data_IF_516367577275
#
_entry.id   IF_516367577275
#
_cell.length_a   1.000
_cell.length_b   1.000
_cell.length_c   1.000
_cell.angle_alpha   90.00
_cell.angle_beta   90.00
_cell.angle_gamma   90.00
#
_symmetry.space_group_name_H-M   'P 1'
#
loop_
_entity.id
_entity.type
_entity.pdbx_description
1 polymer ?
#
# COMPACT_ATOMS: atom_id res chain seq x y z
N UNK A 1 18.80 7.35 43.35
CA UNK A 1 18.45 6.67 42.57
C UNK A 1 17.78 7.09 41.30
N UNK A 2 19.19 6.63 40.02
CA UNK A 2 19.21 7.14 38.72
C UNK A 2 17.51 6.86 38.18
N UNK A 3 17.09 7.63 37.67
CA UNK A 3 16.01 7.49 36.79
C UNK A 3 16.34 7.40 35.13
N UNK A 4 16.23 5.56 35.26
CA UNK A 4 16.37 5.16 33.84
C UNK A 4 15.41 6.23 33.38
N UNK A 5 16.54 6.86 31.87
CA UNK A 5 15.68 7.44 31.20
C UNK A 5 14.84 6.70 30.11
N UNK A 6 13.35 6.34 29.74
CA UNK A 6 12.98 5.45 28.86
C UNK A 6 12.74 6.29 27.26
N UNK A 7 13.13 5.66 26.51
CA UNK A 7 12.51 6.39 25.27
C UNK A 7 12.07 5.58 24.49
N UNK A 8 11.13 5.93 24.07
CA UNK A 8 10.02 5.41 22.96
C UNK A 8 10.82 5.15 21.31
N UNK A 9 10.96 4.48 20.95
CA UNK A 9 11.36 4.80 19.50
C UNK A 9 10.05 3.73 18.84
N UNK A 10 9.55 5.36 17.91
CA UNK A 10 8.53 5.18 17.20
C UNK A 10 8.93 5.68 16.01
N UNK A 11 9.16 4.13 14.78
CA UNK A 11 9.48 4.35 13.33
C UNK A 11 8.36 4.51 12.52
N UNK A 12 7.08 4.94 12.98
CA UNK A 12 6.42 5.68 11.93
C UNK A 12 6.01 7.14 12.04
N UNK A 13 6.48 7.74 13.10
CA UNK A 13 6.89 9.02 13.47
C UNK A 13 7.87 9.59 11.80
N UNK A 14 8.41 8.64 11.13
CA UNK A 14 9.74 8.75 9.96
C UNK A 14 8.65 9.32 8.86
N UNK A 15 7.68 8.27 8.59
CA UNK A 15 7.13 8.12 7.83
C UNK A 15 5.70 9.51 7.47
N UNK A 16 5.23 9.47 8.79
CA UNK A 16 4.34 11.00 9.21
C UNK A 16 5.09 12.31 8.75
N UNK A 17 6.13 12.15 9.14
CA UNK A 17 6.95 13.20 8.71
C UNK A 17 7.41 13.64 7.55
N UNK A 18 7.45 12.42 7.09
CA UNK A 18 7.87 12.55 5.43
C UNK A 18 6.50 12.97 4.30
N UNK A 19 5.32 12.49 4.94
CA UNK A 19 4.30 12.38 4.31
C UNK A 19 4.03 14.25 4.62
N UNK A 20 4.03 14.46 5.78
CA UNK A 20 3.95 15.71 6.34
C UNK A 20 4.33 17.16 5.26
N UNK A 21 6.38 16.89 5.12
CA UNK A 21 6.88 17.75 4.44
C UNK A 21 6.65 17.34 2.39
N UNK A 22 5.75 16.83 2.51
CA UNK A 22 5.72 15.90 0.83
C UNK A 22 4.29 16.63 1.05
N UNK A 23 3.57 17.34 2.17
CA UNK A 23 2.16 18.02 1.70
C UNK A 23 0.99 16.47 1.29
N UNK A 24 0.71 15.58 1.88
CA UNK A 24 -0.35 14.66 1.67
C UNK A 24 -1.00 15.31 3.04
N UNK A 25 -2.28 14.50 2.38
CA UNK A 25 -3.27 14.33 4.05
C UNK A 25 -2.90 12.88 4.92
N UNK A 26 -3.03 13.01 5.86
CA UNK A 26 -2.61 11.93 6.60
C UNK A 26 -3.44 11.26 7.53
N UNK A 27 -3.82 10.25 7.49
CA UNK A 27 -4.79 9.18 8.48
C UNK A 27 -3.87 8.67 9.24
N UNK A 28 -3.34 8.86 10.55
CA UNK A 28 -2.20 7.76 11.49
C UNK A 28 -3.17 7.02 12.25
N UNK A 29 -3.13 5.46 12.20
CA UNK A 29 -4.40 4.78 13.04
C UNK A 29 -3.20 3.75 13.42
N UNK A 30 -3.45 3.60 15.02
CA UNK A 30 -2.90 2.61 16.14
C UNK A 30 -3.54 1.30 16.28
N UNK A 31 -3.41 0.09 15.26
CA UNK A 31 -4.27 -0.88 16.28
C UNK A 31 -4.38 -0.89 17.80
N UNK A 32 -5.61 -1.47 18.67
CA UNK A 32 -5.46 -1.63 19.56
C UNK A 32 -4.82 -2.97 20.14
N UNK A 33 -4.17 -3.30 21.18
CA UNK A 33 -4.09 -4.22 21.65
C UNK A 33 -5.12 -5.42 21.94
N UNK A 34 -4.70 -6.39 21.51
CA UNK A 34 -5.97 -7.57 21.85
C UNK A 34 -6.93 -7.18 23.00
N UNK A 35 -7.98 -6.84 22.49
CA UNK A 35 -8.76 -7.10 23.68
C UNK A 35 -9.55 -8.26 24.29
N UNK A 36 -9.81 -8.35 25.56
CA UNK A 36 -10.73 -9.21 26.11
C UNK A 36 -12.13 -9.48 25.69
N UNK A 37 -12.28 -10.54 24.96
CA UNK A 37 -14.22 -10.09 24.61
C UNK A 37 -14.86 -10.01 25.99
N UNK A 38 -15.87 -9.46 26.23
CA UNK A 38 -16.88 -9.37 27.01
C UNK A 38 -18.34 -9.97 26.78
N UNK A 39 -18.26 -9.95 25.91
CA UNK A 39 -19.16 -11.40 25.64
C UNK A 39 -18.87 -12.93 24.56
N UNK A 40 -19.07 -13.79 24.87
CA UNK A 40 -19.02 -15.34 24.74
C UNK A 40 -17.50 -16.06 23.48
N UNK A 41 -17.00 -16.01 24.43
CA UNK A 41 -15.78 -16.99 24.65
C UNK A 41 -14.74 -16.77 23.45
N UNK A 42 -15.24 -15.92 22.36
CA UNK A 42 -14.60 -15.74 21.44
C UNK A 42 -13.19 -14.27 21.52
N UNK A 43 -12.12 -14.73 21.58
CA UNK A 43 -11.58 -13.56 20.99
C UNK A 43 -10.98 -12.95 20.08
N UNK A 44 -11.57 -12.32 19.77
CA UNK A 44 -11.17 -11.44 18.12
C UNK A 44 -9.76 -11.34 18.08
N UNK A 45 -9.46 -12.13 17.06
CA UNK A 45 -7.39 -12.02 16.99
C UNK A 45 -7.45 -10.05 16.23
N UNK A 46 -6.25 -10.20 16.37
CA UNK A 46 -5.51 -8.60 15.69
C UNK A 46 -6.15 -8.25 14.39
N UNK A 47 -5.59 -9.29 14.39
CA UNK A 47 -5.59 -9.67 12.33
C UNK A 47 -7.45 -9.66 11.85
N UNK A 48 -8.34 -9.75 12.43
CA UNK A 48 -10.09 -9.74 12.32
C UNK A 48 -10.35 -8.74 12.45
N UNK A 49 -9.64 -7.75 14.16
CA UNK A 49 -9.79 -6.37 14.35
C UNK A 49 -9.20 -5.41 12.87
N UNK A 50 -8.01 -5.54 12.42
CA UNK A 50 -7.36 -4.81 11.36
C UNK A 50 -8.32 -4.57 10.30
N UNK A 51 -8.95 -5.77 10.03
CA UNK A 51 -9.94 -6.33 9.00
C UNK A 51 -10.76 -5.58 8.95
N UNK A 52 -11.39 -5.35 10.25
CA UNK A 52 -12.66 -5.21 10.44
C UNK A 52 -12.13 -3.09 10.37
N UNK A 53 -11.48 -2.53 10.93
CA UNK A 53 -11.03 -1.25 10.95
C UNK A 53 -10.62 -0.84 9.46
N UNK A 54 -9.98 -1.35 8.36
CA UNK A 54 -9.28 -0.70 7.68
C UNK A 54 -10.86 -1.02 6.68
N UNK A 55 -11.57 -1.79 7.02
CA UNK A 55 -13.01 -1.75 5.89
C UNK A 55 -13.57 -0.39 6.61
N UNK A 56 -13.79 0.05 7.87
CA UNK A 56 -14.83 0.87 8.83
C UNK A 56 -13.87 2.55 8.03
N UNK A 57 -12.41 2.54 8.20
CA UNK A 57 -12.02 3.91 7.70
C UNK A 57 -11.93 4.29 6.27
N UNK A 58 -12.12 2.72 5.23
CA UNK A 58 -12.07 2.87 3.71
C UNK A 58 -13.53 3.41 3.75
N UNK A 59 -14.58 2.68 4.00
CA UNK A 59 -16.47 3.45 3.48
C UNK A 59 -16.25 4.72 4.12
N UNK A 60 -16.13 4.69 5.54
CA UNK A 60 -16.63 5.96 6.41
C UNK A 60 -15.60 7.31 6.31
N UNK A 61 -14.52 7.30 5.44
CA UNK A 61 -13.72 8.41 5.58
C UNK A 61 -13.03 8.56 4.52
N UNK A 62 -12.21 7.62 3.74
CA UNK A 62 -11.53 7.68 2.48
C UNK A 62 -12.61 7.40 1.01
N UNK A 63 -13.03 6.74 1.01
CA UNK A 63 -14.11 6.68 -0.42
C UNK A 63 -14.87 7.97 -0.16
N UNK A 64 -15.42 8.52 0.86
CA UNK A 64 -15.97 9.50 0.61
C UNK A 64 -14.97 10.89 -0.13
N UNK A 65 -13.89 11.39 0.26
CA UNK A 65 -12.65 12.06 -0.08
C UNK A 65 -12.58 11.55 -2.12
N UNK A 66 -12.12 12.94 -2.47
CA UNK A 66 -11.86 12.96 -3.72
C UNK A 66 -10.70 12.81 -3.86
N UNK A 67 -9.84 12.39 -3.27
CA UNK A 67 -8.45 11.74 -2.99
C UNK A 67 -8.28 10.71 -4.27
N UNK A 68 -7.28 11.26 -5.35
CA UNK A 68 -6.97 10.35 -6.35
C UNK A 68 -5.95 9.32 -6.30
N UNK A 69 -5.15 10.26 -5.83
CA UNK A 69 -3.76 9.30 -5.14
C UNK A 69 -3.23 8.69 -4.05
N UNK A 70 -3.96 7.87 -3.78
CA UNK A 70 -4.08 7.14 -2.13
C UNK A 70 -2.55 5.81 -1.53
N UNK A 71 -2.14 6.62 -1.13
CA UNK A 71 -0.47 5.73 -0.12
C UNK A 71 -0.76 4.84 0.81
N UNK A 72 -0.74 3.83 0.79
CA UNK A 72 -0.75 2.93 2.13
C UNK A 72 0.39 2.62 2.89
N UNK A 73 0.22 2.35 4.04
CA UNK A 73 1.52 2.21 4.94
C UNK A 73 0.75 1.42 5.78
N UNK A 74 1.31 -0.10 5.61
CA UNK A 74 1.20 -1.36 6.71
C UNK A 74 2.18 -1.65 7.78
N UNK A 75 2.14 -1.62 8.80
CA UNK A 75 2.79 -2.41 9.79
C UNK A 75 2.13 -3.80 10.59
N UNK A 76 3.05 -4.69 10.42
CA UNK A 76 2.64 -5.83 11.27
C UNK A 76 0.95 -6.60 10.09
N UNK A 77 0.22 -6.64 11.47
CA UNK A 77 -1.23 -7.34 10.73
C UNK A 77 -2.10 -6.08 10.45
N UNK A 78 -1.84 -4.55 10.04
CA UNK A 78 -2.14 -3.33 9.42
C UNK A 78 -2.17 -3.83 8.31
N UNK A 79 -0.79 -4.44 7.76
CA UNK A 79 -0.70 -5.12 5.77
C UNK A 79 -1.66 -5.71 5.81
N UNK A 80 -2.46 -7.05 6.98
CA UNK A 80 -3.26 -7.83 6.27
C UNK A 80 -4.71 -7.06 6.87
N UNK A 81 -4.69 -6.19 7.24
CA UNK A 81 -6.35 -5.59 7.57
C UNK A 81 -6.41 -4.39 5.95
N UNK A 82 -5.03 -4.02 5.49
CA UNK A 82 -5.12 -3.34 4.26
C UNK A 82 -5.28 -4.16 2.99
N UNK A 83 -4.90 -5.81 3.02
CA UNK A 83 -5.06 -6.42 2.16
C UNK A 83 -6.36 -6.81 1.87
N UNK A 84 -6.72 -7.22 3.08
CA UNK A 84 -8.34 -7.50 3.21
C UNK A 84 -9.48 -6.62 2.63
N UNK A 85 -8.68 -5.08 2.69
CA UNK A 85 -10.07 -3.92 1.85
C UNK A 85 -9.49 -3.72 0.83
N UNK A 86 -8.42 -4.23 -0.26
CA UNK A 86 -7.71 -4.44 -1.00
C UNK A 86 -9.18 -5.20 -1.97
N UNK A 87 -9.16 -6.26 -1.31
CA UNK A 87 -9.48 -7.55 -1.71
C UNK A 87 -11.24 -7.13 -1.66
N UNK A 88 -11.59 -6.35 -1.03
CA UNK A 88 -13.38 -6.21 -0.70
C UNK A 88 -13.30 -5.23 -1.53
N UNK A 89 -12.55 -4.08 -1.94
CA UNK A 89 -12.82 -2.70 -2.63
C UNK A 89 -11.82 -2.64 -3.87
N UNK A 90 -12.70 -2.27 -5.27
CA UNK A 90 -12.74 -1.79 -6.42
C UNK A 90 -11.94 -0.43 -5.99
N UNK A 91 -10.82 -0.44 -5.53
CA UNK A 91 -9.78 0.49 -5.42
C UNK A 91 -8.55 1.20 -5.92
N UNK A 92 -8.20 0.16 -7.01
CA UNK A 92 -6.81 -0.64 -7.65
C UNK A 92 -6.55 1.11 -8.40
N UNK A 93 -7.61 1.92 -8.67
CA UNK A 93 -7.24 3.17 -9.31
C UNK A 93 -6.95 4.06 -8.86
N UNK A 94 -7.71 4.41 -7.04
CA UNK A 94 -7.44 5.24 -6.59
C UNK A 94 -5.66 5.30 -5.36
N UNK A 95 -5.85 3.76 -5.39
CA UNK A 95 -4.41 3.35 -4.33
C UNK A 95 -3.30 3.31 -5.51
N UNK A 96 -2.21 3.77 -4.81
CA UNK A 96 -1.29 3.97 -6.16
C UNK A 96 -0.12 2.56 -5.42
N UNK A 97 0.08 2.60 -3.93
CA UNK A 97 0.93 1.99 -3.90
C UNK A 97 0.90 1.35 -1.81
N UNK A 98 0.67 0.51 -1.64
CA UNK A 98 1.43 -0.26 -0.53
C UNK A 98 2.76 -0.76 -0.18
N UNK A 99 2.91 -0.11 0.57
CA UNK A 99 4.16 -0.17 1.52
C UNK A 99 3.88 -1.06 2.87
N UNK A 100 4.66 -2.24 2.91
CA UNK A 100 4.60 -2.82 4.10
C UNK A 100 5.18 -3.03 5.07
N UNK A 101 5.37 -3.59 6.47
CA UNK A 101 6.53 -4.29 6.93
C UNK A 101 6.25 -4.98 8.08
N UNK A 102 6.56 -6.39 7.72
CA UNK A 102 6.23 -7.64 8.68
C UNK A 102 7.14 -8.37 9.02
N UNK A 103 7.60 -8.34 10.57
CA UNK A 103 8.50 -9.87 10.99
C UNK A 103 7.76 -10.62 11.33
N UNK A 104 6.37 -10.49 12.47
CA UNK A 104 5.46 -11.78 12.80
C UNK A 104 4.29 -12.05 11.98
N UNK A 105 3.94 -10.82 11.61
CA UNK A 105 2.67 -11.63 10.69
C UNK A 105 2.77 -12.22 9.86
N UNK A 106 1.39 -12.93 9.68
CA UNK A 106 1.64 -14.06 8.75
C UNK A 106 1.54 -13.64 7.41
N UNK A 107 1.96 -13.94 6.23
CA UNK A 107 2.27 -13.32 5.36
C UNK A 107 0.97 -13.72 4.10
N UNK A 108 -0.45 -12.59 3.88
CA UNK A 108 -1.43 -13.14 3.05
C UNK A 108 -1.25 -12.91 1.31
N UNK A 109 -2.33 -12.99 0.70
CA UNK A 109 -2.46 -13.38 -0.32
C UNK A 109 -3.15 -12.64 -1.18
N UNK A 110 -2.96 -11.60 -1.93
CA UNK A 110 -4.28 -10.97 -2.45
C UNK A 110 -5.63 -11.30 -3.15
N UNK A 111 -4.91 -13.21 -3.16
CA UNK A 111 -6.33 -13.60 -3.70
C UNK A 111 -6.76 -14.34 -2.94
N UNK A 112 -8.30 -14.01 -2.89
CA UNK A 112 -9.72 -15.11 -2.29
C UNK A 112 -9.79 -16.65 -3.19
N UNK A 113 -10.04 -17.34 -2.17
CA UNK A 113 -10.72 -18.71 -2.10
C UNK A 113 -10.46 -18.97 -3.45
N UNK A 114 -9.66 -19.47 -3.84
CA UNK A 114 -8.95 -20.23 -5.53
C UNK A 114 -9.34 -19.67 -6.61
N UNK A 115 -10.01 -18.71 -6.49
CA UNK A 115 -9.88 -17.42 -7.13
C UNK A 115 -8.93 -16.78 -8.45
N UNK A 116 -8.30 -17.18 -9.56
CA UNK A 116 -7.36 -16.74 -10.67
C UNK A 116 -7.51 -15.59 -11.12
N UNK A 117 -7.89 -14.43 -10.58
CA UNK A 117 -7.26 -13.01 -11.05
C UNK A 117 -6.17 -12.90 -11.10
N UNK A 118 -5.83 -12.79 -12.49
CA UNK A 118 -4.16 -12.63 -12.68
C UNK A 118 -3.89 -11.22 -12.51
N UNK A 119 -4.84 -10.50 -13.08
CA UNK A 119 -4.83 -9.06 -13.40
C UNK A 119 -4.54 -8.38 -11.87
N UNK A 120 -5.26 -8.22 -10.67
CA UNK A 120 -5.67 -8.40 -9.54
C UNK A 120 -4.09 -8.30 -8.91
N UNK A 121 -3.54 -10.51 -8.96
CA UNK A 121 -1.88 -10.32 -8.67
C UNK A 121 -1.17 -9.59 -9.12
N UNK A 122 -1.26 -9.74 -10.62
CA UNK A 122 0.05 -8.66 -11.19
C UNK A 122 -0.02 -6.82 -10.95
N UNK A 123 -1.18 -6.67 -10.76
CA UNK A 123 -1.12 -5.29 -10.40
C UNK A 123 -0.65 -4.95 -8.47
N UNK A 124 -0.62 -6.04 -7.59
CA UNK A 124 -0.75 -5.86 -6.77
C UNK A 124 0.75 -6.24 -6.28
N UNK A 125 1.41 -6.92 -7.10
CA UNK A 125 2.86 -6.87 -7.31
C UNK A 125 3.32 -6.03 -7.66
N UNK A 126 3.26 -5.16 -8.65
CA UNK A 126 3.39 -4.08 -9.32
C UNK A 126 3.05 -2.52 -8.14
N UNK A 127 2.54 -2.80 -7.43
CA UNK A 127 1.50 -1.43 -6.58
C UNK A 127 2.20 -1.85 -5.53
N UNK A 128 2.50 -2.55 -5.06
CA UNK A 128 3.11 -3.22 -3.47
C UNK A 128 4.63 -3.48 -3.24
N UNK A 129 4.91 -2.98 -2.17
CA UNK A 129 6.42 -3.13 -1.66
C UNK A 129 6.49 -3.50 -0.08
N UNK A 130 6.55 -5.05 -0.20
CA UNK A 130 6.47 -5.65 1.63
C UNK A 130 7.92 -5.63 1.80
N UNK A 131 8.76 -4.92 2.87
CA UNK A 131 9.85 -5.41 3.06
C UNK A 131 9.62 -6.62 4.63
N UNK A 132 10.01 -7.72 4.06
CA UNK A 132 9.80 -8.83 5.29
C UNK A 132 11.55 -9.15 5.91
N UNK A 133 10.77 -8.79 7.23
CA UNK A 133 12.58 -9.38 7.68
C UNK A 133 13.06 -10.89 7.34
N UNK A 134 14.57 -10.86 8.21
CA UNK A 134 14.93 -11.97 7.34
C UNK A 134 14.83 -13.13 7.48
N UNK A 135 14.34 -13.34 8.88
CA UNK A 135 14.35 -14.32 9.85
C UNK A 135 12.54 -15.10 9.68
N UNK A 136 11.71 -14.56 8.93
CA UNK A 136 10.83 -14.62 8.79
C UNK A 136 10.31 -15.84 8.13
N UNK A 137 9.26 -16.86 8.34
CA UNK A 137 8.85 -18.48 7.84
C UNK A 137 8.17 -18.14 5.89
N UNK A 138 8.04 -17.29 5.46
CA UNK A 138 7.97 -16.54 4.50
C UNK A 138 8.83 -16.95 3.83
N UNK A 139 10.00 -17.00 3.26
CA UNK A 139 11.27 -17.20 2.87
C UNK A 139 11.47 -19.05 2.97
N UNK A 140 10.91 -19.47 3.43
CA UNK A 140 11.25 -20.96 3.50
C UNK A 140 10.24 -21.63 3.02
N UNK A 141 8.57 -21.55 2.88
CA UNK A 141 7.79 -21.80 2.50
C UNK A 141 7.20 -21.33 1.39
N UNK A 142 8.15 -20.27 0.81
CA UNK A 142 7.41 -19.51 -0.32
C UNK A 142 8.96 -19.20 -1.52
N UNK A 143 9.41 -20.71 -1.94
CA UNK A 143 10.66 -20.78 -3.21
C UNK A 143 10.58 -19.87 -4.25
N UNK A 144 8.82 -20.07 -4.54
CA UNK A 144 8.49 -19.54 -6.08
C UNK A 144 8.13 -17.52 -6.51
N UNK A 145 8.00 -17.05 -5.31
CA UNK A 145 8.14 -15.29 -5.14
C UNK A 145 6.90 -15.41 -5.91
N UNK A 146 5.62 -15.54 -5.43
CA UNK A 146 4.55 -15.64 -6.26
C UNK A 146 4.17 -14.43 -5.89
N UNK A 147 3.44 -13.60 -7.50
CA UNK A 147 3.24 -12.29 -7.23
C UNK A 147 1.95 -11.80 -6.30
N UNK A 148 0.84 -12.90 -6.39
CA UNK A 148 -0.58 -12.70 -5.47
C UNK A 148 0.23 -12.42 -4.04
N UNK A 149 1.66 -12.47 -3.83
CA UNK A 149 2.14 -12.07 -2.34
C UNK A 149 2.76 -10.38 -2.27
N UNK A 150 2.43 -9.92 -3.49
CA UNK A 150 2.89 -8.70 -3.60
C UNK A 150 4.73 -8.90 -4.02
N UNK A 151 5.29 -7.43 -3.99
CA UNK A 151 6.91 -7.48 -4.02
C UNK A 151 7.56 -7.41 -2.79
N UNK A 152 7.57 -8.73 -2.48
CA UNK A 152 8.34 -8.87 -1.27
C UNK A 152 10.07 -8.76 -1.14
N UNK A 153 10.27 -7.61 -0.24
CA UNK A 153 11.87 -7.68 -0.29
C UNK A 153 12.25 -7.71 1.17
N UNK A 154 13.33 -8.87 0.92
CA UNK A 154 14.58 -9.43 2.28
C UNK A 154 14.55 -8.15 2.72
N UNK A 155 14.74 -7.60 4.28
CA UNK A 155 15.38 -6.74 5.09
C UNK A 155 15.89 -7.23 5.87
N UNK A 156 17.10 -6.98 6.12
CA UNK A 156 18.03 -7.15 7.05
C UNK A 156 17.30 -7.13 8.71
N UNK A 157 17.28 -7.26 9.69
CA UNK A 157 16.66 -7.42 10.66
C UNK A 157 15.59 -7.87 11.79
N UNK A 158 15.27 -8.43 12.54
CA UNK A 158 13.98 -9.34 13.26
C UNK A 158 12.97 -8.75 13.90
N UNK A 159 13.69 -7.10 14.50
CA UNK A 159 12.66 -6.24 14.80
C UNK A 159 12.04 -5.40 13.89
N UNK A 160 10.40 -4.72 13.86
CA UNK A 160 10.05 -3.89 13.21
C UNK A 160 10.55 -2.59 13.23
N UNK A 161 10.80 -2.15 14.01
CA UNK A 161 11.85 -1.17 14.12
C UNK A 161 12.72 -0.64 13.48
N UNK A 162 13.62 -1.42 13.56
CA UNK A 162 14.67 -1.95 12.76
C UNK A 162 14.67 -2.33 10.82
N UNK A 163 13.87 -3.01 10.86
CA UNK A 163 13.77 -2.75 9.66
C UNK A 163 12.95 -1.71 8.77
N UNK A 164 11.88 -1.53 9.50
CA UNK A 164 11.31 -0.14 9.14
C UNK A 164 12.34 1.39 8.97
N UNK A 165 13.32 1.28 9.81
CA UNK A 165 14.65 2.06 9.70
C UNK A 165 15.38 1.76 8.49
N UNK A 166 15.32 0.64 8.29
CA UNK A 166 16.32 -0.11 7.17
C UNK A 166 16.00 0.23 5.80
N UNK A 167 14.60 0.47 5.52
CA UNK A 167 14.18 0.49 4.75
C UNK A 167 12.99 2.07 4.05
N UNK A 168 13.44 2.89 5.06
CA UNK A 168 13.07 4.04 4.82
C UNK A 168 12.92 4.71 3.77
N UNK A 169 14.21 5.20 2.84
CA UNK A 169 15.13 5.35 1.65
C UNK A 169 13.74 4.66 0.21
N UNK A 170 14.17 3.47 0.27
CA UNK A 170 13.30 2.82 -0.61
C UNK A 170 12.43 2.62 -0.32
N UNK A 171 11.21 2.64 0.59
CA UNK A 171 9.82 2.90 0.79
C UNK A 171 9.07 4.08 0.69
N UNK A 172 10.06 5.26 0.92
CA UNK A 172 9.01 7.10 0.37
C UNK A 172 9.63 6.98 -1.20
N UNK A 173 10.72 6.51 -1.53
CA UNK A 173 11.36 6.41 -3.07
C UNK A 173 10.31 6.10 -3.70
N UNK A 174 9.91 4.46 -3.31
CA UNK A 174 8.49 3.67 -4.10
C UNK A 174 7.49 4.89 -4.19
N UNK A 175 6.87 5.36 -3.12
CA UNK A 175 5.62 5.64 -2.94
C UNK A 175 5.65 7.00 -4.03
N UNK A 176 6.56 7.72 -4.18
CA UNK A 176 6.80 9.11 -4.31
C UNK A 176 6.56 8.61 -6.15
N UNK A 177 7.61 7.21 -6.69
CA UNK A 177 7.48 7.07 -7.98
C UNK A 177 6.06 7.05 -8.14
N UNK A 178 5.45 6.25 -7.27
CA UNK A 178 3.96 5.69 -7.79
C UNK A 178 3.02 6.98 -8.20
N UNK A 179 3.55 7.94 -7.29
CA UNK A 179 2.90 9.49 -7.75
C UNK A 179 2.98 9.86 -8.55
N UNK A 180 4.15 10.36 -9.00
CA UNK A 180 4.83 10.75 -10.42
C UNK A 180 4.63 10.17 -11.63
N UNK A 181 5.08 8.90 -11.63
CA UNK A 181 4.35 8.20 -13.34
C UNK A 181 3.54 8.86 -13.53
N UNK A 182 2.16 8.39 -12.84
CA UNK A 182 0.87 8.86 -13.41
C UNK A 182 0.69 10.04 -14.10
N UNK A 183 1.32 11.32 -12.96
CA UNK A 183 0.97 12.86 -13.53
C UNK A 183 1.86 13.07 -14.87
N UNK A 184 2.90 12.32 -15.37
CA UNK A 184 3.30 12.79 -16.34
C UNK A 184 2.53 11.62 -17.45
N UNK A 185 1.47 10.90 -17.52
CA UNK A 185 1.05 9.94 -18.41
C UNK A 185 -0.23 10.96 -18.48
N UNK A 186 -0.74 11.17 -17.82
CA UNK A 186 -1.61 12.50 -17.93
C UNK A 186 -1.94 13.63 -19.04
N UNK A 187 -0.06 13.70 -19.16
CA UNK A 187 0.09 15.39 -19.64
C UNK A 187 0.62 14.92 -20.87
N UNK A 188 0.06 13.69 -21.50
CA UNK A 188 0.09 13.80 -23.50
C UNK A 188 -1.08 13.57 -24.49
N UNK A 189 -2.00 13.46 -23.81
CA UNK A 189 -3.13 13.49 -24.31
C UNK A 189 -3.91 15.02 -25.02
N UNK A 190 -3.22 16.21 -25.02
CA UNK A 190 -3.77 17.60 -25.40
C UNK A 190 -3.41 18.01 -26.62
N UNK A 191 -2.91 17.25 -27.06
CA UNK A 191 -2.22 18.07 -29.02
C UNK A 191 -2.18 16.88 -29.41
N UNK A 192 -3.37 16.74 -30.17
CA UNK A 192 -4.18 16.50 -31.68
C UNK A 192 -5.13 16.56 -31.91
N UNK A 193 -5.80 17.57 -32.46
CA UNK A 193 -6.50 18.02 -33.59
C UNK A 193 -6.82 19.68 -33.94
N UNK A 194 -5.94 19.64 -34.98
CA UNK A 194 -6.10 20.67 -36.02
C UNK A 194 -5.24 20.95 -36.88
N UNK A 195 -5.23 20.35 -37.92
CA UNK A 195 -5.59 21.24 -39.03
C UNK A 195 -6.51 20.28 -40.42
N UNK A 196 -7.33 21.87 -40.99
CA UNK A 196 -8.59 20.94 -42.19
C UNK A 196 -7.56 20.92 -43.38
N UNK A 197 -7.93 20.15 -43.97
CA UNK A 197 -7.53 20.22 -45.18
C UNK A 197 -8.54 21.45 -46.16
N UNK A 198 -7.84 21.67 -46.62
CA UNK A 198 -7.71 22.88 -47.63
C UNK A 198 -6.98 23.78 -48.90
N UNK A 199 -6.61 22.28 -50.12
CA UNK A 199 -6.31 22.86 -51.03
C UNK A 199 -6.94 22.72 -52.15
N UNK A 200 -6.75 23.60 -53.21
CA UNK A 200 -7.81 23.72 -54.36
C UNK A 200 -7.55 23.03 -56.18
N UNK A 201 -8.36 22.51 -55.92
CA UNK A 201 -7.92 21.61 -57.31
C UNK A 201 -8.66 22.57 -58.59
N UNK A 202 -8.39 23.16 -59.42
CA UNK A 202 -8.87 24.27 -60.39
C UNK A 202 -7.79 23.81 -61.68
N UNK A 203 -8.54 22.61 -62.69
CA UNK A 203 -7.79 21.98 -63.62
C UNK A 203 -9.14 22.31 -64.97
N UNK A 204 -9.05 22.94 -65.59
CA UNK A 204 -9.25 23.37 -67.10
C UNK A 204 -10.68 22.57 -68.18
N UNK A 205 -11.61 23.68 -68.02
CA UNK A 205 -12.50 22.90 -69.29
C UNK A 205 -12.00 23.45 -70.88
N UNK A 206 -12.47 22.49 -71.62
CA UNK A 206 -11.84 22.57 -73.34
C UNK A 206 -12.74 23.99 -73.73
#
# INVERSE_FOLDING_TARGET
>A
MLKTATAKIDPTYFYIRWAFEKQFGIIDVSLPPRQPSKSNGATQSLREQSESLCDYLWDNYIELQNAEHILLVGVEEGVSGLIHMLQARRCEKRVKALVGFICAANMQSILYGGIKDQALAEWYFNSSLLFVGSDHLFWENNKSRRRKYGNCKLTAGDVISTVMLNSQKDATDFMMNKVTDEASDTNTDTNHHNNGDGDANNKNSV
#
